data_IF_530654352038
#
_entry.id   IF_530654352038
#
_cell.length_a   1.000
_cell.length_b   1.000
_cell.length_c   1.000
_cell.angle_alpha   90.00
_cell.angle_beta   90.00
_cell.angle_gamma   90.00
#
_symmetry.space_group_name_H-M   'P 1'
#
loop_
_entity.id
_entity.type
_entity.pdbx_description
1 polymer ?
#
# COMPACT_ATOMS: atom_id res chain seq x y z
N UNK A 1 -8.77 -19.71 -1.07
CA UNK A 1 -9.12 -18.33 0.29
C UNK A 1 -9.66 -16.88 -0.47
N UNK A 2 -10.30 -16.88 0.14
CA UNK A 2 -11.32 -15.48 -0.73
C UNK A 2 -10.12 -14.13 -0.35
N UNK A 3 -10.14 -13.41 -1.61
CA UNK A 3 -9.44 -12.39 -1.17
C UNK A 3 -9.49 -11.30 -0.31
N UNK A 4 -8.51 -10.94 0.14
CA UNK A 4 -8.90 -10.34 1.62
C UNK A 4 -9.58 -8.49 1.45
N UNK A 5 -9.33 -8.01 0.14
CA UNK A 5 -10.24 -6.92 -0.54
C UNK A 5 -11.28 -7.17 -0.89
N UNK A 6 -11.93 -8.38 -1.51
CA UNK A 6 -13.40 -8.35 -1.49
C UNK A 6 -14.48 -8.88 -0.67
N UNK A 7 -14.06 -9.14 0.45
CA UNK A 7 -13.88 -9.32 2.15
C UNK A 7 -14.45 -8.34 2.84
N UNK A 8 -13.92 -6.82 2.68
CA UNK A 8 -13.57 -5.83 2.93
C UNK A 8 -15.08 -5.13 2.43
N UNK A 9 -14.94 -5.56 0.99
CA UNK A 9 -15.91 -4.44 0.54
C UNK A 9 -17.31 -5.19 0.76
N UNK A 10 -17.40 -6.03 0.94
CA UNK A 10 -18.72 -7.09 1.44
C UNK A 10 -19.20 -6.46 2.70
N UNK A 11 -18.44 -6.52 3.75
CA UNK A 11 -18.31 -6.16 4.79
C UNK A 11 -18.64 -4.40 4.95
N UNK A 12 -18.20 -3.60 3.84
CA UNK A 12 -18.48 -1.95 4.29
C UNK A 12 -19.85 -1.88 3.66
N UNK A 13 -20.35 -2.50 2.48
CA UNK A 13 -21.62 -2.35 3.09
C UNK A 13 -22.46 -2.84 3.87
N UNK A 14 -22.69 -3.60 4.22
CA UNK A 14 -23.33 -4.76 5.52
C UNK A 14 -23.30 -3.50 6.51
N UNK A 15 -21.84 -2.86 6.62
CA UNK A 15 -21.68 -2.13 8.42
C UNK A 15 -22.98 -0.69 7.53
N UNK A 16 -22.44 -0.30 6.27
CA UNK A 16 -23.58 0.98 6.07
C UNK A 16 -24.73 0.47 6.51
N UNK A 17 -25.38 -0.41 5.50
CA UNK A 17 -26.69 -0.93 5.75
C UNK A 17 -26.99 -1.32 7.55
N UNK A 18 -26.64 -1.69 8.37
CA UNK A 18 -26.54 -1.46 9.88
C UNK A 18 -26.47 -0.34 10.83
N UNK A 19 -25.21 0.73 10.14
CA UNK A 19 -25.65 1.95 10.72
C UNK A 19 -27.01 2.76 10.30
N UNK A 20 -27.25 2.34 8.92
CA UNK A 20 -28.74 3.00 8.27
C UNK A 20 -30.17 2.23 9.68
N UNK A 21 -30.09 0.90 9.69
CA UNK A 21 -31.17 0.43 10.21
C UNK A 21 -30.70 0.86 12.29
N UNK A 22 -29.86 1.19 12.94
CA UNK A 22 -29.42 1.66 13.68
C UNK A 22 -29.61 3.24 14.18
N UNK A 23 -30.17 4.01 13.42
CA UNK A 23 -29.99 5.42 13.27
C UNK A 23 -31.92 5.43 13.08
N UNK A 24 -32.57 4.39 12.25
CA UNK A 24 -34.01 4.29 12.39
C UNK A 24 -34.59 4.06 13.38
N UNK A 25 -33.74 2.81 14.27
CA UNK A 25 -34.41 1.83 15.46
C UNK A 25 -34.22 3.01 16.39
N UNK A 26 -33.10 3.91 16.59
CA UNK A 26 -32.95 5.26 17.66
C UNK A 26 -34.29 6.27 17.37
N UNK A 27 -34.38 5.97 15.96
CA UNK A 27 -35.56 7.17 15.78
C UNK A 27 -37.00 6.61 16.15
N UNK A 28 -37.06 5.41 15.93
CA UNK A 28 -38.37 4.95 16.20
C UNK A 28 -38.37 5.00 17.93
N UNK A 29 -37.60 4.30 18.28
CA UNK A 29 -37.20 4.12 19.80
C UNK A 29 -37.94 5.41 20.39
N UNK A 30 -37.22 6.46 20.12
CA UNK A 30 -37.35 7.86 20.33
C UNK A 30 -39.30 8.17 20.64
N UNK A 31 -39.68 8.20 19.21
CA UNK A 31 -40.61 8.64 18.74
C UNK A 31 -41.81 8.03 19.43
N UNK A 32 -41.37 6.13 19.77
CA UNK A 32 -42.01 5.33 20.31
C UNK A 32 -42.26 5.71 22.00
N UNK A 33 -41.32 5.98 22.61
CA UNK A 33 -41.02 6.24 23.84
C UNK A 33 -41.88 7.85 24.18
N UNK A 34 -42.25 8.91 23.11
CA UNK A 34 -42.51 10.13 23.19
C UNK A 34 -43.94 9.76 23.22
N UNK A 35 -44.50 8.64 22.39
CA UNK A 35 -45.98 8.47 22.12
C UNK A 35 -46.61 7.84 23.49
N UNK A 36 -45.32 6.75 24.46
CA UNK A 36 -46.08 6.32 25.36
C UNK A 36 -46.10 7.67 26.54
N UNK A 37 -45.01 8.57 26.63
CA UNK A 37 -45.22 9.22 27.65
C UNK A 37 -46.60 10.48 27.49
N UNK A 38 -46.96 10.61 26.25
CA UNK A 38 -47.80 11.58 26.18
C UNK A 38 -49.02 10.54 26.85
N UNK A 39 -49.60 9.23 26.25
CA UNK A 39 -51.07 8.49 26.76
C UNK A 39 -50.55 7.78 27.92
N UNK A 40 -49.36 8.16 28.55
CA UNK A 40 -49.54 7.69 29.74
C UNK A 40 -49.78 9.45 30.76
N UNK A 41 -49.51 10.24 30.20
CA UNK A 41 -50.16 11.27 30.52
C UNK A 41 -51.47 12.03 30.52
N UNK A 42 -51.88 11.38 29.15
CA UNK A 42 -53.29 11.85 29.16
C UNK A 42 -54.39 10.58 29.33
N UNK A 43 -54.63 9.39 29.55
CA UNK A 43 -55.06 8.39 29.72
C UNK A 43 -54.83 8.07 31.19
N UNK A 44 -53.60 7.85 31.91
CA UNK A 44 -53.45 7.33 33.15
C UNK A 44 -53.27 8.18 34.61
N UNK A 45 -54.13 8.41 35.60
CA UNK A 45 -54.25 8.89 36.47
C UNK A 45 -52.84 9.25 37.50
N UNK A 46 -51.47 8.47 36.53
CA UNK A 46 -50.62 7.79 37.29
C UNK A 46 -49.56 9.46 37.50
N UNK A 47 -48.81 9.32 38.86
CA UNK A 47 -47.81 10.26 39.46
C UNK A 47 -47.38 11.37 38.27
N UNK A 48 -47.09 12.45 38.18
CA UNK A 48 -46.00 12.34 37.16
C UNK A 48 -44.51 12.54 37.48
N UNK A 49 -44.28 11.72 38.93
CA UNK A 49 -43.20 11.43 39.22
C UNK A 49 -43.10 10.47 38.65
N UNK A 50 -43.26 8.93 38.59
CA UNK A 50 -43.44 7.81 38.12
C UNK A 50 -42.75 7.85 36.41
N UNK A 51 -44.02 8.86 35.53
CA UNK A 51 -43.59 8.81 34.14
C UNK A 51 -42.39 9.39 33.98
N UNK A 52 -41.64 10.44 34.62
CA UNK A 52 -40.52 10.78 34.76
C UNK A 52 -39.31 9.98 35.08
N UNK A 53 -39.41 9.12 36.24
CA UNK A 53 -38.47 8.13 36.30
C UNK A 53 -38.20 6.98 35.24
N UNK A 54 -39.57 6.90 34.36
CA UNK A 54 -39.85 5.82 33.62
C UNK A 54 -38.79 5.89 32.58
N UNK A 55 -38.81 7.27 32.04
CA UNK A 55 -38.26 8.23 30.51
C UNK A 55 -36.82 8.40 30.89
N UNK A 56 -36.84 8.71 32.33
CA UNK A 56 -35.23 8.82 32.89
C UNK A 56 -34.59 7.00 32.86
N UNK A 57 -34.94 6.27 32.87
CA UNK A 57 -34.75 4.50 32.69
C UNK A 57 -34.09 4.41 31.19
N UNK A 58 -35.63 4.77 31.00
CA UNK A 58 -35.39 4.15 29.24
C UNK A 58 -34.71 5.24 28.22
N UNK A 59 -33.94 6.64 28.85
CA UNK A 59 -33.18 7.71 28.24
C UNK A 59 -31.51 7.05 28.39
N UNK A 60 -31.49 6.26 29.72
CA UNK A 60 -30.13 5.66 30.13
C UNK A 60 -30.07 4.56 29.81
N UNK A 61 -30.88 3.63 29.38
CA UNK A 61 -30.91 2.38 28.45
C UNK A 61 -30.14 2.46 26.87
N UNK A 62 -30.86 3.67 26.58
CA UNK A 62 -30.68 4.05 24.86
C UNK A 62 -29.17 4.47 24.78
N UNK A 63 -28.76 5.62 26.17
CA UNK A 63 -27.11 6.10 25.69
C UNK A 63 -26.52 4.83 25.71
N UNK A 64 -26.56 3.96 27.10
CA UNK A 64 -25.62 2.53 26.63
C UNK A 64 -25.95 1.62 25.41
N UNK A 65 -26.84 1.42 24.94
CA UNK A 65 -26.98 0.91 23.90
C UNK A 65 -26.44 1.79 22.48
N UNK A 66 -26.13 2.64 22.12
CA UNK A 66 -25.51 3.81 21.51
C UNK A 66 -24.37 3.82 21.91
N UNK A 67 -23.49 4.09 22.81
CA UNK A 67 -22.43 3.68 23.42
C UNK A 67 -21.92 2.44 23.27
N UNK A 68 -22.91 1.43 23.54
CA UNK A 68 -22.20 -0.14 23.30
C UNK A 68 -21.56 -0.09 21.60
N UNK A 69 -22.89 0.28 20.35
CA UNK A 69 -22.96 0.02 19.34
C UNK A 69 -21.59 0.82 18.99
N UNK A 70 -21.58 1.66 19.05
CA UNK A 70 -20.44 2.64 18.64
C UNK A 70 -18.73 1.98 18.73
N UNK A 71 -19.23 1.11 20.37
CA UNK A 71 -17.78 0.16 20.27
C UNK A 71 -17.75 -0.89 19.97
N UNK A 72 -18.31 -1.95 19.64
CA UNK A 72 -18.47 -2.50 18.42
C UNK A 72 -18.60 -2.35 17.04
N UNK A 73 -18.94 -1.18 16.63
CA UNK A 73 -18.52 -0.94 15.26
C UNK A 73 -16.58 -0.58 15.07
N UNK A 74 -16.38 0.24 16.33
CA UNK A 74 -14.71 0.63 16.69
C UNK A 74 -14.00 -0.89 16.19
N UNK A 75 -14.11 -1.80 17.53
CA UNK A 75 -13.21 -2.69 17.18
C UNK A 75 -13.52 -3.66 15.73
N UNK A 76 -14.70 -4.09 15.03
CA UNK A 76 -14.64 -4.05 13.65
C UNK A 76 -13.81 -3.90 12.84
N UNK A 77 -14.29 -2.26 12.59
CA UNK A 77 -13.18 -1.62 12.02
C UNK A 77 -11.51 -2.18 12.22
N UNK A 78 -11.63 -1.92 13.57
CA UNK A 78 -9.99 -2.00 13.82
C UNK A 78 -9.69 -3.63 13.03
N UNK A 79 -10.70 -5.20 13.22
CA UNK A 79 -10.25 -5.73 12.64
C UNK A 79 -10.40 -6.05 11.13
N UNK A 80 -10.71 -5.06 10.70
CA UNK A 80 -11.05 -4.68 9.02
C UNK A 80 -9.69 -3.94 8.36
N UNK A 81 -9.13 -3.53 9.51
CA UNK A 81 -8.40 -2.60 9.08
C UNK A 81 -7.02 -3.94 9.66
N UNK A 82 -6.50 -4.75 10.12
CA UNK A 82 -5.89 -5.24 10.34
C UNK A 82 -5.89 -6.83 9.14
N UNK A 83 -6.94 -7.01 9.16
CA UNK A 83 -7.14 -7.74 7.70
C UNK A 83 -6.39 -7.50 6.82
N UNK A 84 -6.75 -5.62 6.51
CA UNK A 84 -6.27 -5.58 5.07
C UNK A 84 -4.84 -5.09 5.50
N UNK A 85 -3.74 -5.17 6.81
CA UNK A 85 -2.75 -4.61 7.32
C UNK A 85 -2.22 -3.57 7.32
N UNK A 86 -3.59 -2.40 6.98
CA UNK A 86 -3.40 -1.35 7.12
C UNK A 86 -3.50 -0.69 8.79
N UNK A 87 -2.58 0.68 8.18
CA UNK A 87 -1.91 1.22 9.68
C UNK A 87 -3.31 2.47 10.30
N UNK A 88 -4.31 1.78 11.43
CA UNK A 88 -5.24 3.33 11.44
C UNK A 88 -4.59 4.73 11.91
N UNK A 89 -3.51 4.56 12.44
CA UNK A 89 -2.80 5.93 12.96
C UNK A 89 -2.64 6.70 11.20
N UNK A 90 -1.96 6.25 10.31
CA UNK A 90 -1.90 6.87 8.92
C UNK A 90 -3.04 7.57 8.54
N UNK A 91 -4.34 7.17 8.99
CA UNK A 91 -5.42 7.16 8.08
C UNK A 91 -5.97 8.91 9.11
N UNK A 92 -4.95 9.89 9.45
CA UNK A 92 -5.59 10.90 10.33
C UNK A 92 -7.01 11.82 10.06
N UNK A 93 -7.34 11.17 8.74
CA UNK A 93 -8.53 12.02 8.30
C UNK A 93 -9.87 10.98 8.75
N UNK A 94 -10.95 12.47 8.76
CA UNK A 94 -11.98 11.79 9.70
C UNK A 94 -13.18 10.87 9.19
N UNK A 95 -12.44 10.03 7.57
CA UNK A 95 -12.91 8.91 6.97
C UNK A 95 -12.30 8.38 6.13
N UNK A 96 -11.72 7.34 7.03
CA UNK A 96 -10.47 6.61 7.47
C UNK A 96 -11.29 5.21 6.46
N UNK A 97 -12.46 4.87 6.40
CA UNK A 97 -13.16 3.65 5.84
C UNK A 97 -13.57 4.33 4.24
N UNK A 98 -13.88 4.94 4.06
CA UNK A 98 -13.56 5.36 2.88
C UNK A 98 -12.33 5.71 2.13
N UNK A 99 -11.32 6.21 2.26
CA UNK A 99 -9.77 5.99 1.63
C UNK A 99 -9.48 4.73 1.72
N UNK A 100 -9.88 3.65 2.62
CA UNK A 100 -9.96 2.66 2.58
C UNK A 100 -10.10 1.85 1.41
N UNK A 101 -11.76 2.11 1.60
CA UNK A 101 -12.20 1.44 0.57
C UNK A 101 -11.81 2.08 -1.08
N UNK A 102 -11.78 3.03 -1.11
CA UNK A 102 -11.56 3.62 -2.69
C UNK A 102 -10.01 2.75 -2.90
N UNK A 103 -8.81 2.56 -1.73
CA UNK A 103 -7.59 1.99 -1.70
C UNK A 103 -8.02 0.80 -2.33
N UNK A 104 -8.53 -0.26 -2.06
CA UNK A 104 -9.60 -1.58 -2.31
C UNK A 104 -9.65 -1.26 -3.46
N UNK A 105 -10.78 -0.66 -3.93
CA UNK A 105 -11.09 -0.45 -4.90
C UNK A 105 -10.86 0.17 -5.83
N UNK A 106 -9.41 0.42 -6.01
CA UNK A 106 -8.72 0.76 -7.04
C UNK A 106 -7.48 0.26 -7.15
N UNK A 107 -7.39 -1.14 -6.67
CA UNK A 107 -6.29 -2.41 -6.50
C UNK A 107 -5.14 -2.15 -6.09
N UNK A 108 -5.01 -0.30 -5.31
CA UNK A 108 -3.79 -0.13 -4.86
C UNK A 108 -3.49 -0.39 -3.63
N UNK A 109 -3.49 -1.56 -2.59
CA UNK A 109 -3.30 -1.80 -1.65
C UNK A 109 -1.73 -1.74 -1.00
N UNK A 110 -0.83 -1.59 -2.34
CA UNK A 110 -0.02 -2.07 -1.57
C UNK A 110 1.11 -0.47 -1.56
N UNK A 111 0.45 0.80 -2.09
CA UNK A 111 1.16 2.08 -1.34
C UNK A 111 0.16 2.21 0.03
N UNK A 112 -0.44 1.67 0.56
CA UNK A 112 -1.10 2.05 1.95
C UNK A 112 -0.70 0.82 3.37
N UNK A 113 -0.40 -0.24 2.43
CA UNK A 113 0.21 -1.41 3.02
C UNK A 113 1.63 -1.21 3.73
N UNK A 114 1.79 -0.31 4.85
CA UNK A 114 2.52 0.18 5.51
C UNK A 114 3.34 -1.36 6.31
N UNK A 115 4.87 -1.67 6.52
CA UNK A 115 4.19 -3.11 6.71
C UNK A 115 5.47 -3.11 8.53
N UNK A 116 4.27 -2.90 9.24
CA UNK A 116 4.46 -2.41 10.89
C UNK A 116 4.59 -3.86 11.67
N UNK A 117 4.86 -4.45 10.74
CA UNK A 117 5.34 -6.58 10.97
C UNK A 117 6.67 -6.49 10.33
N UNK A 118 7.27 -5.89 9.59
CA UNK A 118 8.39 -5.42 9.47
C UNK A 118 9.38 -4.84 9.98
N UNK A 119 9.09 -4.77 11.44
CA UNK A 119 9.68 -4.36 12.50
C UNK A 119 10.62 -5.87 12.80
N UNK A 120 11.25 -5.92 12.07
CA UNK A 120 12.94 -5.37 12.59
C UNK A 120 13.61 -6.43 14.41
N UNK A 121 12.17 -7.31 14.08
CA UNK A 121 13.02 -8.71 15.26
C UNK A 121 14.58 -9.35 15.05
N UNK A 122 15.62 -8.85 14.45
CA UNK A 122 16.63 -9.22 14.39
C UNK A 122 16.71 -10.50 14.80
N UNK A 123 17.02 -11.61 14.36
CA UNK A 123 17.37 -13.00 15.15
C UNK A 123 18.36 -12.81 16.29
N UNK A 124 18.26 -13.29 17.38
CA UNK A 124 18.84 -12.81 18.67
C UNK A 124 20.62 -12.96 18.15
N UNK A 125 21.06 -12.26 17.70
CA UNK A 125 22.15 -12.25 17.43
C UNK A 125 22.81 -11.30 18.82
N UNK A 126 23.88 -12.12 20.32
CA UNK A 126 23.65 -11.29 21.19
C UNK A 126 24.86 -10.04 20.95
N UNK A 127 25.90 -10.01 19.69
CA UNK A 127 26.39 -8.98 19.04
C UNK A 127 26.11 -7.39 18.85
N UNK A 128 24.56 -7.71 18.90
CA UNK A 128 24.22 -6.28 18.16
C UNK A 128 24.56 -5.60 16.79
N UNK A 129 23.98 -4.73 16.74
CA UNK A 129 24.78 -3.66 15.47
C UNK A 129 26.36 -3.05 15.49
N UNK A 130 27.45 -3.78 14.92
CA UNK A 130 28.33 -3.72 15.18
C UNK A 130 28.68 -2.31 13.51
N UNK A 131 28.78 -1.07 13.77
CA UNK A 131 28.84 -0.25 12.79
C UNK A 131 29.67 0.23 12.02
N UNK A 132 30.45 -0.97 11.65
CA UNK A 132 31.51 -1.07 10.96
C UNK A 132 32.55 -0.21 11.42
N UNK A 133 33.63 -0.47 10.90
CA UNK A 133 34.83 0.55 10.86
C UNK A 133 34.69 1.98 10.59
N UNK A 134 34.02 3.19 10.65
CA UNK A 134 33.89 4.02 9.50
C UNK A 134 35.46 4.62 9.30
N UNK A 135 36.47 3.72 10.02
CA UNK A 135 38.16 4.43 9.22
C UNK A 135 38.05 3.92 8.26
N UNK A 136 37.50 4.79 6.94
CA UNK A 136 38.62 5.45 5.73
C UNK A 136 37.85 6.56 5.36
N UNK A 137 38.57 7.96 5.87
CA UNK A 137 38.46 8.87 4.55
C UNK A 137 39.50 8.62 3.28
N UNK A 138 38.97 8.64 2.45
CA UNK A 138 39.38 8.14 1.18
C UNK A 138 41.00 7.87 0.78
N UNK A 139 41.75 7.15 1.65
CA UNK A 139 43.33 7.47 1.86
C UNK A 139 43.55 6.82 0.01
N UNK A 140 44.51 7.37 -0.59
CA UNK A 140 45.02 6.93 -1.88
C UNK A 140 45.98 5.79 -1.87
N UNK A 141 46.56 5.51 -0.44
CA UNK A 141 47.11 4.41 -0.02
C UNK A 141 46.68 3.38 0.39
N UNK A 142 45.56 2.92 0.83
CA UNK A 142 44.53 1.70 0.79
C UNK A 142 44.05 1.25 -0.39
N UNK A 143 45.24 -0.51 -0.53
CA UNK A 143 44.79 -1.09 -2.09
C UNK A 143 43.93 -1.30 -2.36
N UNK A 144 43.39 -0.72 -3.33
CA UNK A 144 42.16 -1.52 -3.63
C UNK A 144 41.88 -3.26 -3.45
N UNK A 145 40.25 -3.27 -2.91
CA UNK A 145 39.82 -4.71 -2.66
C UNK A 145 38.96 -4.66 -3.63
N UNK A 146 38.80 -5.40 -4.41
CA UNK A 146 38.03 -6.27 -5.06
C UNK A 146 37.07 -6.98 -4.31
N UNK A 147 35.77 -6.83 -4.46
CA UNK A 147 34.61 -7.29 -3.71
C UNK A 147 34.55 -8.58 -4.27
N UNK A 148 35.13 -9.33 -5.38
CA UNK A 148 35.23 -10.25 -6.17
C UNK A 148 35.85 -11.54 -5.00
N UNK A 149 37.15 -10.61 -4.45
CA UNK A 149 38.02 -11.70 -3.92
C UNK A 149 37.26 -12.28 -2.66
N UNK A 150 36.55 -11.63 -2.24
CA UNK A 150 35.27 -12.10 -0.88
C UNK A 150 34.47 -13.39 -1.52
N UNK A 151 34.16 -13.56 -2.48
CA UNK A 151 33.28 -14.28 -2.99
C UNK A 151 32.78 -16.26 -2.27
N UNK A 152 34.48 -16.40 -2.17
CA UNK A 152 34.32 -17.77 -1.90
C UNK A 152 34.37 -17.82 -0.45
N UNK A 153 34.18 -16.92 0.10
CA UNK A 153 33.65 -16.73 1.82
C UNK A 153 32.44 -17.46 1.99
N UNK A 154 31.27 -16.69 0.89
CA UNK A 154 30.10 -16.95 0.80
C UNK A 154 29.59 -18.01 0.10
N UNK A 155 30.09 -18.92 -0.21
CA UNK A 155 30.19 -20.32 -1.10
C UNK A 155 29.27 -20.98 0.37
N UNK A 156 28.21 -21.31 0.17
CA UNK A 156 27.75 -22.58 0.22
C UNK A 156 27.29 -21.97 1.91
N UNK A 157 27.03 -21.03 2.31
CA UNK A 157 26.16 -20.48 3.34
C UNK A 157 25.07 -19.85 2.84
N UNK A 158 24.41 -19.97 1.45
CA UNK A 158 23.33 -19.83 1.22
C UNK A 158 22.67 -20.83 1.87
N UNK A 159 21.44 -20.81 2.11
CA UNK A 159 20.29 -21.86 2.37
C UNK A 159 19.47 -21.70 0.93
N UNK A 160 18.53 -22.57 0.70
CA UNK A 160 17.74 -23.51 -0.55
C UNK A 160 16.80 -21.97 -0.36
N UNK A 161 16.11 -21.11 -1.82
CA UNK A 161 15.44 -20.01 -1.59
C UNK A 161 13.86 -20.49 -1.01
N UNK A 162 13.30 -19.89 -0.02
CA UNK A 162 12.13 -19.58 0.83
C UNK A 162 11.38 -19.77 -0.57
N UNK A 163 9.89 -20.13 -0.36
CA UNK A 163 9.09 -20.26 -1.12
C UNK A 163 8.33 -18.74 -2.08
N UNK A 164 8.70 -17.72 -0.71
CA UNK A 164 8.17 -16.25 -1.54
C UNK A 164 9.38 -15.63 -2.27
N UNK A 165 11.12 -16.16 -2.52
CA UNK A 165 11.99 -15.30 -2.86
C UNK A 165 11.90 -16.35 -4.24
N UNK A 166 11.79 -17.33 -4.14
CA UNK A 166 11.46 -18.44 -5.56
C UNK A 166 10.35 -17.72 -6.23
N UNK A 167 9.59 -17.36 -5.96
CA UNK A 167 8.54 -16.64 -6.51
C UNK A 167 8.62 -15.40 -7.48
N UNK A 168 9.57 -14.20 -6.46
CA UNK A 168 10.04 -13.40 -6.81
C UNK A 168 11.56 -13.28 -8.23
N UNK A 169 11.95 -14.44 -7.90
CA UNK A 169 13.26 -15.44 -9.31
C UNK A 169 12.62 -15.52 -10.11
N UNK A 170 11.98 -16.53 -10.12
CA UNK A 170 10.83 -16.28 -11.53
C UNK A 170 10.15 -15.48 -11.70
N UNK A 171 9.58 -14.77 -11.49
CA UNK A 171 9.47 -13.02 -11.79
C UNK A 171 10.56 -12.52 -12.39
N UNK A 172 11.52 -12.21 -12.22
CA UNK A 172 12.90 -12.01 -12.30
C UNK A 172 13.62 -12.16 -13.81
N UNK A 173 13.18 -13.94 -13.42
CA UNK A 173 13.41 -14.24 -14.87
C UNK A 173 12.57 -14.21 -15.92
N UNK A 174 11.39 -14.09 -16.00
CA UNK A 174 10.28 -13.60 -16.94
C UNK A 174 10.81 -12.04 -17.76
N UNK A 175 11.13 -11.18 -16.81
CA UNK A 175 11.38 -9.89 -16.85
C UNK A 175 12.49 -10.05 -17.51
N UNK A 176 13.68 -10.74 -17.27
CA UNK A 176 14.87 -10.41 -18.22
C UNK A 176 14.27 -10.92 -19.62
N UNK A 177 13.86 -12.60 -19.43
CA UNK A 177 13.34 -12.74 -21.21
C UNK A 177 12.68 -11.98 -21.82
N UNK A 178 11.68 -11.31 -21.20
CA UNK A 178 10.90 -9.78 -22.06
C UNK A 178 11.95 -9.00 -22.49
N UNK A 179 12.61 -8.47 -21.22
CA UNK A 179 13.54 -7.49 -21.84
C UNK A 179 14.36 -7.72 -22.82
N UNK A 180 15.00 -9.15 -22.71
CA UNK A 180 16.02 -9.32 -24.02
C UNK A 180 15.44 -9.31 -25.03
N UNK A 181 14.19 -10.08 -25.29
CA UNK A 181 13.31 -9.90 -26.61
C UNK A 181 12.93 -8.44 -27.02
N UNK A 182 12.70 -7.72 -25.95
CA UNK A 182 12.44 -6.70 -26.51
C UNK A 182 13.57 -5.57 -27.13
N UNK A 183 14.80 -6.08 -26.20
CA UNK A 183 16.16 -5.23 -26.45
C UNK A 183 16.32 -5.47 -28.30
N UNK A 184 16.43 -7.18 -28.16
CA UNK A 184 16.84 -7.52 -29.45
C UNK A 184 15.73 -7.13 -30.58
N UNK A 185 14.39 -6.84 -30.27
CA UNK A 185 13.27 -6.29 -31.08
C UNK A 185 13.48 -4.62 -31.53
N UNK A 186 14.52 -4.16 -30.67
CA UNK A 186 14.85 -3.11 -30.65
C UNK A 186 15.97 -2.71 -31.60
N UNK A 187 17.05 -3.63 -31.22
CA UNK A 187 18.23 -3.73 -32.22
C UNK A 187 18.19 -3.95 -33.29
N UNK A 188 17.08 -4.99 -33.91
CA UNK A 188 17.02 -5.47 -35.12
C UNK A 188 15.93 -4.36 -36.10
N UNK A 189 15.72 -3.24 -35.59
CA UNK A 189 15.03 -2.01 -35.99
C UNK A 189 15.66 -0.99 -35.82
N UNK A 190 17.27 -0.91 -35.47
CA UNK A 190 17.25 0.23 -35.89
C UNK A 190 17.96 0.68 -37.00
N UNK A 191 17.64 1.83 -37.14
CA UNK A 191 17.88 2.13 -38.76
C UNK A 191 19.92 2.23 -38.58
N UNK A 192 20.39 2.47 -37.65
CA UNK A 192 22.08 3.13 -37.66
C UNK A 192 22.71 1.35 -37.87
N UNK A 193 22.04 0.43 -37.01
CA UNK A 193 22.67 -0.62 -37.19
C UNK A 193 22.53 -1.31 -38.48
N UNK A 194 21.17 -1.40 -39.03
CA UNK A 194 21.34 -1.93 -40.15
C UNK A 194 22.55 -1.14 -41.44
N UNK A 195 22.62 -0.24 -41.44
CA UNK A 195 23.21 0.44 -41.96
C UNK A 195 24.81 0.59 -41.69
N UNK A 196 25.31 0.12 -40.48
CA UNK A 196 26.21 -0.05 -40.14
C UNK A 196 26.66 -1.22 -40.56
N UNK A 197 25.52 -2.35 -41.00
CA UNK A 197 25.30 -4.00 -41.30
C UNK A 197 26.04 -4.46 -40.18
N UNK A 198 25.78 -3.92 -38.46
CA UNK A 198 26.32 -5.17 -37.74
C UNK A 198 24.49 -5.28 -36.87
N UNK A 199 24.52 -6.02 -36.10
CA UNK A 199 23.24 -7.01 -35.50
C UNK A 199 22.81 -6.42 -34.04
N UNK A 200 24.54 -5.59 -33.35
CA UNK A 200 24.42 -5.62 -31.93
C UNK A 200 25.23 -4.17 -31.86
N UNK A 201 24.61 -3.06 -30.64
CA UNK A 201 24.64 -2.04 -30.50
C UNK A 201 26.05 -1.89 -29.83
N UNK A 202 26.59 -3.05 -28.98
CA UNK A 202 27.88 -2.60 -28.19
C UNK A 202 29.14 -2.88 -29.48
N UNK A 203 28.53 -3.61 -31.10
CA UNK A 203 29.42 -4.02 -31.89
C UNK A 203 29.56 -2.70 -32.99
N UNK A 204 28.10 -1.61 -32.97
CA UNK A 204 28.14 -0.65 -33.37
C UNK A 204 29.29 1.06 -32.88
N UNK A 205 29.13 0.77 -31.45
CA UNK A 205 29.75 1.33 -30.47
C UNK A 205 31.54 1.11 -30.87
N UNK A 206 31.84 -0.54 -31.10
CA UNK A 206 33.25 -0.87 -31.26
C UNK A 206 33.74 0.14 -32.89
N UNK A 207 32.76 0.08 -33.70
CA UNK A 207 33.00 1.14 -35.14
C UNK A 207 33.02 2.88 -35.22
N UNK A 208 33.79 3.28 -35.93
CA UNK A 208 34.11 4.10 -36.45
C UNK A 208 32.60 4.77 -37.10
N UNK A 209 31.72 4.34 -36.51
CA UNK A 209 30.51 4.67 -36.99
C UNK A 209 29.97 6.19 -36.40
N UNK A 210 29.82 6.19 -35.19
CA UNK A 210 29.40 7.72 -34.96
C UNK A 210 30.38 8.42 -35.17
N UNK A 211 31.56 8.54 -35.40
CA UNK A 211 32.91 9.17 -35.82
C UNK A 211 32.86 10.07 -37.40
N UNK A 212 32.25 9.25 -37.96
CA UNK A 212 31.75 9.26 -39.62
C UNK A 212 30.65 10.15 -39.67
N UNK A 213 29.32 9.67 -38.74
CA UNK A 213 27.94 10.38 -39.12
C UNK A 213 27.58 11.01 -38.14
N UNK A 214 28.67 11.79 -37.20
CA UNK A 214 28.43 12.85 -36.13
C UNK A 214 27.71 13.93 -36.91
N UNK A 215 26.63 14.01 -36.72
CA UNK A 215 25.94 15.95 -37.30
C UNK A 215 26.21 16.85 -35.95
N UNK A 216 27.26 17.80 -36.84
CA UNK A 216 27.56 18.68 -36.09
C UNK A 216 26.09 19.51 -35.16
N UNK A 217 26.21 19.67 -34.15
CA UNK A 217 24.90 20.76 -33.78
C UNK A 217 23.80 19.98 -33.00
N UNK A 218 23.86 18.37 -33.18
CA UNK A 218 22.93 17.51 -32.89
C UNK A 218 22.16 17.57 -32.02
N UNK A 219 22.77 17.78 -30.66
CA UNK A 219 22.75 18.16 -29.50
C UNK A 219 21.39 19.59 -29.37
N UNK A 220 21.60 20.30 -29.97
CA UNK A 220 20.81 21.34 -29.78
C UNK A 220 19.60 21.24 -30.66
N UNK A 221 19.60 20.47 -31.12
CA UNK A 221 18.64 20.21 -32.36
C UNK A 221 17.91 19.35 -31.52
N UNK A 222 18.47 18.46 -30.95
CA UNK A 222 16.96 17.70 -29.86
C UNK A 222 16.60 18.23 -29.08
N UNK A 223 17.85 19.11 -27.98
CA UNK A 223 16.96 20.48 -27.39
C UNK A 223 15.98 20.99 -27.93
N UNK A 224 15.92 21.66 -29.14
CA UNK A 224 15.03 22.46 -29.36
C UNK A 224 13.86 21.78 -30.19
N UNK A 225 13.89 20.30 -30.04
CA UNK A 225 12.67 19.71 -30.56
C UNK A 225 12.03 19.26 -29.38
N UNK A 226 12.75 19.08 -28.11
CA UNK A 226 11.96 18.57 -26.80
C UNK A 226 11.22 19.66 -26.31
N UNK A 227 11.14 20.84 -26.44
CA UNK A 227 10.67 22.09 -26.20
C UNK A 227 9.55 22.73 -27.14
N UNK A 228 9.92 22.15 -27.71
CA UNK A 228 8.44 22.28 -29.35
C UNK A 228 7.34 21.34 -28.51
N UNK A 229 7.68 20.08 -28.39
CA UNK A 229 6.80 19.16 -27.39
C UNK A 229 5.90 19.34 -26.59
N UNK A 230 6.58 20.64 -25.57
CA UNK A 230 5.93 21.06 -24.04
C UNK A 230 5.77 22.23 -24.40
N UNK A 231 5.14 22.38 -25.33
CA UNK A 231 4.58 24.30 -26.05
C UNK A 231 3.19 23.56 -26.32
N UNK A 232 2.79 22.20 -27.02
CA UNK A 232 1.73 21.58 -27.28
C UNK A 232 0.75 20.93 -26.14
#
# INVERSE_FOLDING_TARGET
MQDPGNYFLQQYFLEENRKHRQRLFVQLSLVVSFLIGTVGFLFTNVSIRTILLFEFILLTGLAIFIISSHRKAMERQETLFMMLELDPELLEQSDRMDVAFQAVQAGNLQSIQVSKTQRRNRGSDEKGFTSGRIDSQLNTSQKRRDARSSDSLYKGLEDDLRPSEVLVNEANIRYQERADLLWQKAESKDTDLIEAGVERLGDLVRTDWFDKNAKQGAVQELMDSTKQDEEI
#
